data_IF_798209429690
#
_entry.id   IF_798209429690
#
_cell.length_a   1.000
_cell.length_b   1.000
_cell.length_c   1.000
_cell.angle_alpha   90.00
_cell.angle_beta   90.00
_cell.angle_gamma   90.00
#
_symmetry.space_group_name_H-M   'P 1'
#
loop_
_entity.id
_entity.type
_entity.pdbx_description
1 polymer ?
#
# COMPACT_ATOMS: atom_id res chain seq x y z
N UNK A 1 -1.62 -2.95 24.39
CA UNK A 1 0.38 -2.60 23.62
C UNK A 1 0.47 -2.41 22.67
N UNK A 2 1.64 -1.84 22.63
CA UNK A 2 2.95 -0.37 21.70
C UNK A 2 2.73 -1.60 20.46
N UNK A 3 2.19 -2.16 19.58
CA UNK A 3 2.28 -3.25 18.73
C UNK A 3 3.14 -2.58 17.45
N UNK A 4 2.16 -1.45 17.26
CA UNK A 4 2.49 -0.69 15.84
C UNK A 4 4.35 0.08 16.00
N UNK A 5 4.87 0.18 17.29
CA UNK A 5 6.28 0.55 17.39
C UNK A 5 6.96 -0.50 17.41
N UNK A 6 6.37 -1.61 17.80
CA UNK A 6 6.85 -3.46 17.50
C UNK A 6 7.04 -3.27 16.45
N UNK A 7 6.19 -3.71 15.52
CA UNK A 7 6.20 -3.78 14.10
C UNK A 7 7.13 -2.89 13.14
N UNK A 8 7.37 -1.31 13.68
CA UNK A 8 8.00 -0.88 12.81
C UNK A 8 9.53 -1.02 13.47
N UNK A 9 10.21 -1.68 14.38
CA UNK A 9 11.44 -2.11 15.09
C UNK A 9 11.70 -3.02 14.12
N UNK A 10 10.83 -3.90 14.21
CA UNK A 10 11.12 -5.16 13.51
C UNK A 10 10.94 -5.12 12.01
N UNK A 11 10.17 -4.68 11.06
CA UNK A 11 10.85 -4.19 9.95
C UNK A 11 12.20 -3.39 9.68
N UNK A 12 12.37 -2.59 10.72
CA UNK A 12 13.74 -1.63 10.56
C UNK A 12 15.04 -2.85 10.84
N UNK A 13 14.84 -3.89 11.46
CA UNK A 13 16.05 -5.15 11.55
C UNK A 13 15.93 -6.24 10.69
N UNK A 14 14.97 -5.90 9.98
CA UNK A 14 14.78 -6.86 8.72
C UNK A 14 13.82 -8.43 9.42
N UNK A 15 13.35 -8.16 10.41
CA UNK A 15 12.86 -9.13 11.14
C UNK A 15 11.41 -9.33 10.75
N UNK A 16 11.41 -9.92 9.65
CA UNK A 16 9.94 -9.91 8.65
C UNK A 16 8.75 -10.91 9.30
N UNK A 17 9.26 -12.25 9.64
CA UNK A 17 8.61 -13.28 10.30
C UNK A 17 8.72 -12.77 11.47
N UNK A 18 8.97 -12.21 12.30
CA UNK A 18 8.34 -12.24 13.34
C UNK A 18 7.71 -10.53 13.31
N UNK A 19 7.36 -9.46 12.60
CA UNK A 19 6.64 -8.95 12.35
C UNK A 19 5.17 -9.70 11.77
N UNK A 20 5.07 -10.00 10.94
CA UNK A 20 3.76 -10.82 10.74
C UNK A 20 3.67 -11.86 11.66
N UNK A 21 4.11 -13.08 12.68
CA UNK A 21 3.94 -13.64 13.73
C UNK A 21 2.97 -12.77 14.70
N UNK A 22 3.84 -11.71 14.94
CA UNK A 22 3.49 -10.53 16.11
C UNK A 22 1.66 -9.79 15.45
N UNK A 23 1.64 -9.71 14.15
CA UNK A 23 0.34 -9.02 13.55
C UNK A 23 -0.82 -10.22 13.70
N UNK A 24 -0.04 -11.45 13.44
CA UNK A 24 -0.86 -12.42 13.54
C UNK A 24 -1.30 -12.56 14.87
N UNK A 25 -0.72 -12.45 15.71
CA UNK A 25 -1.28 -12.18 17.56
C UNK A 25 -2.56 -11.25 17.55
N UNK A 26 -1.94 -10.05 17.32
CA UNK A 26 -2.56 -8.78 16.82
C UNK A 26 -4.15 -8.75 16.77
N UNK A 27 -3.79 -9.37 15.48
CA UNK A 27 -5.74 -9.81 14.99
C UNK A 27 -6.67 -11.13 15.79
N UNK A 28 -5.02 -11.99 16.17
CA UNK A 28 -6.12 -13.04 17.33
C UNK A 28 -6.81 -12.31 18.88
N UNK A 29 -6.11 -11.36 19.35
CA UNK A 29 -6.54 -10.79 19.94
C UNK A 29 -7.32 -9.69 19.98
N UNK A 30 -7.66 -9.20 19.00
CA UNK A 30 -8.52 -7.64 18.52
C UNK A 30 -8.46 -7.94 17.39
N UNK A 31 -9.62 -9.28 17.11
CA UNK A 31 -9.77 -9.35 15.65
C UNK A 31 -10.74 -8.12 14.87
N UNK A 32 -11.06 -7.15 15.80
CA UNK A 32 -11.94 -6.17 15.01
C UNK A 32 -10.75 -4.86 14.54
N UNK A 33 -9.96 -5.02 14.54
CA UNK A 33 -8.94 -3.99 14.58
C UNK A 33 -8.04 -3.93 13.03
N UNK A 34 -9.05 -2.76 12.42
CA UNK A 34 -8.89 -2.56 10.91
C UNK A 34 -7.06 -2.84 10.41
N UNK A 35 -6.39 -1.73 11.12
CA UNK A 35 -4.84 -1.21 11.24
C UNK A 35 -4.20 -2.86 11.00
N UNK A 36 -4.63 -3.56 12.01
CA UNK A 36 -3.70 -4.87 12.14
C UNK A 36 -4.07 -5.51 10.74
N UNK A 37 -4.89 -5.46 10.21
CA UNK A 37 -5.37 -6.67 9.04
C UNK A 37 -4.46 -5.75 7.63
N UNK A 38 -4.46 -4.27 7.44
CA UNK A 38 -3.99 -3.27 6.84
C UNK A 38 -2.18 -3.28 6.70
N UNK A 39 -1.54 -3.43 7.81
CA UNK A 39 -0.32 -3.72 8.44
C UNK A 39 -0.05 -5.04 8.00
N UNK A 40 -0.33 -6.22 8.44
CA UNK A 40 -0.41 -7.17 7.94
C UNK A 40 -0.51 -7.47 6.62
N UNK A 41 -1.58 -7.57 5.64
CA UNK A 41 -1.43 -7.59 4.11
C UNK A 41 -0.52 -6.97 3.43
N UNK A 42 0.35 -5.33 3.75
CA UNK A 42 1.49 -4.46 3.44
C UNK A 42 2.49 -5.88 3.80
N UNK A 43 2.69 -6.46 4.34
CA UNK A 43 3.58 -6.97 5.15
C UNK A 43 3.81 -7.88 4.65
N UNK A 44 2.94 -8.94 4.29
CA UNK A 44 2.80 -10.10 3.52
C UNK A 44 2.94 -9.79 1.78
N UNK A 45 2.51 -8.84 1.40
CA UNK A 45 2.78 -7.89 0.02
C UNK A 45 4.33 -7.67 -0.22
N UNK A 46 4.90 -6.82 0.88
CA UNK A 46 6.42 -6.78 0.78
C UNK A 46 7.35 -7.90 0.77
N UNK A 47 6.80 -8.90 1.41
CA UNK A 47 7.89 -9.89 1.96
C UNK A 47 7.97 -11.00 0.57
N UNK A 48 6.71 -11.01 -0.22
CA UNK A 48 6.58 -11.82 -1.58
C UNK A 48 6.42 -11.26 -2.94
N UNK A 49 6.51 -9.75 -3.06
CA UNK A 49 6.86 -9.41 -3.82
C UNK A 49 8.42 -8.39 -4.19
N UNK A 50 8.54 -7.47 -3.10
CA UNK A 50 9.80 -7.28 -2.40
C UNK A 50 10.71 -7.54 -2.02
N UNK A 51 10.53 -8.77 -1.18
CA UNK A 51 11.70 -9.50 -0.70
C UNK A 51 12.73 -9.60 -1.21
N UNK A 52 12.52 -10.27 -2.26
CA UNK A 52 13.48 -10.42 -3.40
C UNK A 52 14.02 -9.73 -3.81
N UNK A 53 14.18 -8.46 -3.58
CA UNK A 53 14.19 -7.48 -4.38
C UNK A 53 15.18 -6.88 -2.93
N UNK A 54 14.94 -6.99 -2.00
CA UNK A 54 15.59 -5.75 -0.60
C UNK A 54 16.64 -6.62 -0.49
N UNK A 55 16.59 -8.00 -0.38
CA UNK A 55 18.00 -8.97 0.05
C UNK A 55 18.89 -8.84 -1.07
N UNK A 56 18.24 -8.85 -2.93
CA UNK A 56 19.16 -8.66 -3.73
C UNK A 56 20.17 -7.51 -4.24
N UNK A 57 19.40 -6.07 -2.85
CA UNK A 57 20.25 -5.06 -3.65
C UNK A 57 21.21 -4.96 -2.53
N UNK A 58 21.54 -5.71 -1.55
CA UNK A 58 22.37 -5.42 -0.08
C UNK A 58 23.36 -6.52 -1.21
N UNK A 59 24.61 -6.15 -1.96
CA UNK A 59 25.58 -6.94 -2.39
C UNK A 59 26.21 -6.85 -1.48
N UNK A 60 26.40 -6.29 -0.58
CA UNK A 60 27.40 -6.72 1.09
C UNK A 60 27.11 -7.49 2.13
N UNK A 61 25.43 -8.58 2.10
CA UNK A 61 24.79 -9.01 3.01
C UNK A 61 25.72 -10.41 2.91
N UNK A 62 26.32 -11.10 3.90
CA UNK A 62 26.65 -12.41 3.51
C UNK A 62 25.79 -13.27 3.74
N UNK A 63 24.95 -13.10 4.36
CA UNK A 63 23.69 -14.35 4.01
C UNK A 63 22.72 -13.75 2.88
N UNK A 64 23.11 -13.41 2.28
CA UNK A 64 22.35 -13.45 1.11
C UNK A 64 21.40 -14.72 0.01
N UNK A 65 22.54 -15.62 0.32
CA UNK A 65 21.96 -16.76 -0.96
C UNK A 65 20.93 -17.54 0.14
N UNK A 66 21.59 -17.73 1.55
CA UNK A 66 20.66 -18.31 2.33
C UNK A 66 18.97 -17.96 3.08
N UNK A 67 19.21 -16.45 3.23
CA UNK A 67 18.00 -15.73 3.20
C UNK A 67 17.36 -15.30 1.77
N UNK A 68 17.87 -15.76 0.86
CA UNK A 68 16.89 -15.98 -0.44
C UNK A 68 16.21 -17.45 -0.74
N UNK A 69 17.18 -18.36 -0.44
CA UNK A 69 16.33 -19.70 0.02
C UNK A 69 15.53 -19.83 0.82
N UNK A 70 15.59 -19.28 2.16
CA UNK A 70 14.82 -19.15 3.22
C UNK A 70 13.41 -19.02 2.92
N UNK A 71 13.75 -17.57 2.13
CA UNK A 71 12.31 -16.85 2.00
C UNK A 71 11.37 -17.44 0.33
N UNK A 72 12.67 -18.16 -0.15
CA UNK A 72 11.94 -18.54 -1.28
C UNK A 72 10.79 -20.14 -0.84
N UNK A 73 11.56 -20.96 0.44
CA UNK A 73 11.16 -21.97 0.85
C UNK A 73 9.65 -21.73 1.50
N UNK A 74 9.27 -20.25 1.96
CA UNK A 74 8.25 -19.65 2.40
C UNK A 74 7.40 -19.14 2.14
N UNK A 75 7.74 -19.00 0.54
CA UNK A 75 6.58 -18.26 -0.69
C UNK A 75 5.26 -18.97 -0.76
N UNK A 76 4.91 -20.23 -0.30
CA UNK A 76 3.32 -20.51 -0.47
C UNK A 76 2.79 -20.20 0.62
N UNK A 77 3.49 -20.54 1.86
CA UNK A 77 3.18 -20.37 3.20
C UNK A 77 2.87 -19.20 3.18
N UNK A 78 3.39 -17.94 2.66
CA UNK A 78 3.26 -16.80 2.51
C UNK A 78 1.66 -16.37 1.79
N UNK A 79 1.99 -16.75 0.46
CA UNK A 79 0.85 -16.54 -0.30
C UNK A 79 -0.68 -17.34 -0.29
N UNK A 80 -0.44 -18.75 0.81
CA UNK A 80 -1.75 -19.46 1.56
C UNK A 80 -2.16 -18.00 3.04
N UNK A 81 -1.08 -16.73 3.56
CA UNK A 81 -1.48 -16.56 4.46
C UNK A 81 -2.06 -14.99 4.53
N UNK A 82 -1.58 -14.42 2.17
CA UNK A 82 -1.91 -13.40 2.20
C UNK A 82 -3.55 -13.12 1.64
N UNK A 83 -3.83 -14.38 0.98
CA UNK A 83 -5.29 -15.31 0.36
C UNK A 83 -6.48 -15.19 2.13
N UNK A 84 -5.74 -16.23 2.79
CA UNK A 84 -6.68 -16.08 3.97
C UNK A 84 -7.13 -14.86 4.27
N UNK A 85 -5.82 -14.24 5.04
CA UNK A 85 -5.97 -12.80 5.69
C UNK A 85 -6.73 -11.37 4.79
N UNK A 86 -6.53 -11.75 3.30
CA UNK A 86 -7.31 -10.90 2.12
C UNK A 86 -9.15 -11.57 2.60
N UNK A 87 -9.20 -12.39 2.29
CA UNK A 87 -10.45 -13.05 2.43
C UNK A 87 -11.34 -12.77 3.67
N UNK A 88 -10.68 -12.74 4.59
CA UNK A 88 -10.91 -12.60 6.07
C UNK A 88 -11.33 -11.38 6.33
N UNK A 89 -10.75 -10.79 5.93
CA UNK A 89 -10.71 -8.77 6.13
C UNK A 89 -11.31 -8.24 5.15
N UNK A 90 -11.62 -8.60 3.76
CA UNK A 90 -12.25 -8.11 2.76
C UNK A 90 -13.46 -8.70 3.62
N UNK A 91 -14.27 -9.64 3.49
CA UNK A 91 -15.73 -10.21 4.17
C UNK A 91 -16.28 -8.78 4.73
N UNK A 92 -15.06 -8.66 6.01
CA UNK A 92 -16.00 -8.17 7.41
C UNK A 92 -15.28 -6.37 7.00
N UNK A 93 -14.36 -5.73 6.44
CA UNK A 93 -14.03 -4.66 5.95
C UNK A 93 -14.94 -4.16 4.70
N UNK A 94 -15.48 -4.66 4.14
CA UNK A 94 -15.95 -4.48 2.61
C UNK A 94 -17.05 -3.10 2.83
N UNK A 95 -17.65 -2.64 3.97
CA UNK A 95 -18.06 -1.55 3.97
C UNK A 95 -16.94 -0.38 4.66
N UNK A 96 -16.19 -0.33 4.71
CA UNK A 96 -14.74 0.17 5.45
C UNK A 96 -13.94 0.73 4.49
N UNK A 97 -14.66 2.47 4.42
CA UNK A 97 -13.51 2.95 3.36
C UNK A 97 -11.80 3.07 3.78
N UNK A 98 -11.62 3.03 4.44
CA UNK A 98 -10.19 3.01 4.88
C UNK A 98 -9.11 1.86 4.55
N UNK A 99 -9.84 0.68 4.49
CA UNK A 99 -9.68 -0.86 4.65
C UNK A 99 -9.62 -1.03 2.89
N UNK A 100 -10.91 -0.33 2.31
CA UNK A 100 -10.90 -0.57 1.12
C UNK A 100 -9.40 0.42 0.24
N UNK A 101 -9.04 1.38 0.48
CA UNK A 101 -8.75 2.49 0.12
C UNK A 101 -7.02 2.01 0.50
N UNK A 102 -6.27 1.31 1.73
CA UNK A 102 -5.24 1.26 2.04
C UNK A 102 -5.33 -0.56 1.54
N UNK A 103 -5.79 -1.17 1.67
CA UNK A 103 -5.62 -2.53 0.63
C UNK A 103 -5.58 -2.28 -0.92
N UNK A 104 -6.86 -2.35 -1.03
CA UNK A 104 -6.70 -1.88 -2.81
C UNK A 104 -5.17 -1.35 -3.18
N UNK A 105 -4.84 -0.42 -2.30
CA UNK A 105 -3.47 0.01 -3.17
C UNK A 105 -2.05 -1.26 -2.76
N UNK A 106 -1.99 -1.66 -1.55
CA UNK A 106 -1.16 -2.75 -1.29
C UNK A 106 -1.27 -3.54 -2.49
N UNK A 107 -2.31 -4.34 -2.47
CA UNK A 107 -2.23 -5.83 -3.18
C UNK A 107 -2.54 -5.45 -4.71
N UNK A 108 -2.21 -3.98 -5.28
CA UNK A 108 -2.50 -3.75 -6.71
C UNK A 108 -1.10 -4.08 -7.67
N UNK A 109 -0.05 -3.93 -7.19
CA UNK A 109 1.08 -4.62 -7.69
C UNK A 109 1.13 -6.35 -7.94
N UNK A 110 0.56 -7.02 -7.93
CA UNK A 110 0.40 -8.07 -7.74
C UNK A 110 -1.55 -8.57 -6.97
N UNK A 111 -2.63 -8.70 -7.76
CA UNK A 111 -3.64 -9.22 -6.98
C UNK A 111 -4.07 -10.16 -7.00
N UNK A 112 -3.45 -11.01 -8.10
CA UNK A 112 -3.40 -12.88 -7.99
C UNK A 112 -2.99 -13.81 -6.78
N UNK A 113 -1.82 -12.96 -6.10
CA UNK A 113 -1.41 -13.53 -4.63
C UNK A 113 -2.56 -13.13 -3.94
N UNK A 114 -3.18 -12.53 -4.11
CA UNK A 114 -4.13 -12.38 -2.76
C UNK A 114 -5.45 -12.69 -3.11
N UNK A 115 -5.73 -12.66 -4.24
CA UNK A 115 -7.68 -13.14 -4.53
C UNK A 115 -6.96 -13.47 -6.10
N UNK A 116 -7.22 -14.98 -6.28
CA UNK A 116 -6.90 -15.89 -7.59
C UNK A 116 -8.11 -15.39 -8.63
N UNK A 117 -9.38 -15.09 -7.91
CA UNK A 117 -10.42 -14.73 -8.53
C UNK A 117 -9.92 -14.24 -10.20
N UNK A 118 -10.40 -14.98 -11.29
CA UNK A 118 -10.57 -13.92 -12.51
C UNK A 118 -11.86 -12.65 -12.72
N UNK A 119 -10.98 -11.75 -12.98
CA UNK A 119 -12.10 -10.80 -13.15
C UNK A 119 -12.20 -9.56 -12.04
N UNK A 120 -11.00 -9.98 -10.68
CA UNK A 120 -11.18 -9.29 -9.73
C UNK A 120 -9.76 -7.59 -10.33
N UNK A 121 -10.51 -7.00 -9.53
CA UNK A 121 -9.59 -5.86 -10.00
C UNK A 121 -9.29 -4.91 -8.85
N UNK A 122 -8.50 -4.39 -7.99
CA UNK A 122 -8.54 -3.88 -6.13
C UNK A 122 -8.87 -2.39 -7.09
N UNK A 123 -8.68 -1.95 -8.21
CA UNK A 123 -9.87 -0.99 -8.60
C UNK A 123 -10.70 -0.44 -7.88
N UNK A 124 -11.52 -1.49 -8.20
CA UNK A 124 -13.02 -1.26 -7.16
C UNK A 124 -13.20 -1.11 -6.16
N UNK A 125 -12.03 -1.55 -5.52
CA UNK A 125 -11.96 -1.17 -4.16
C UNK A 125 -11.50 -0.05 -3.79
N UNK A 126 -10.93 0.96 -4.24
CA UNK A 126 -10.29 1.88 -4.26
C UNK A 126 -11.75 3.30 -4.29
N UNK A 127 -12.54 2.41 -5.69
CA UNK A 127 -13.53 2.94 -5.82
C UNK A 127 -14.55 3.11 -5.48
N UNK A 128 -14.68 1.76 -4.16
CA UNK A 128 -16.08 2.15 -3.61
C UNK A 128 -15.23 2.50 -2.08
N UNK A 129 -14.26 2.90 -1.87
CA UNK A 129 -13.69 3.70 -0.78
C UNK A 129 -14.41 4.82 -0.75
N UNK A 130 -13.98 5.41 -1.83
CA UNK A 130 -14.34 6.81 -2.97
C UNK A 130 -15.74 7.47 -2.56
N UNK A 131 -16.44 6.03 -2.81
CA UNK A 131 -18.21 6.14 -3.02
C UNK A 131 -18.38 6.17 -1.40
N UNK A 132 -17.72 5.78 -0.73
CA UNK A 132 -18.11 6.04 1.09
C UNK A 132 -17.35 7.24 1.46
N UNK A 133 -17.57 7.82 0.92
CA UNK A 133 -16.51 9.26 1.34
C UNK A 133 -15.22 9.08 1.97
N UNK A 134 -14.50 7.69 1.97
CA UNK A 134 -13.16 8.24 2.24
C UNK A 134 -12.47 9.91 1.73
N UNK A 135 -13.08 10.20 1.18
CA UNK A 135 -12.70 11.87 0.69
C UNK A 135 -13.45 12.58 1.98
N UNK A 136 -14.12 12.61 2.64
CA UNK A 136 -14.36 13.25 3.84
C UNK A 136 -13.26 14.02 4.80
N UNK A 137 -12.54 13.37 5.13
CA UNK A 137 -11.19 13.82 5.90
C UNK A 137 -10.63 14.94 4.64
N UNK A 138 -10.72 14.57 3.43
CA UNK A 138 -10.07 15.42 2.48
C UNK A 138 -10.93 16.12 1.83
N UNK A 139 -12.07 17.32 2.46
CA UNK A 139 -13.58 17.87 1.89
C UNK A 139 -13.59 18.38 0.94
N UNK A 140 -11.81 18.97 0.79
CA UNK A 140 -11.82 19.91 -0.93
C UNK A 140 -11.14 19.44 -1.72
N UNK A 141 -10.10 18.35 -1.40
CA UNK A 141 -8.74 18.32 -2.40
C UNK A 141 -7.96 16.78 -2.32
N UNK A 142 -8.86 16.09 -2.67
CA UNK A 142 -8.58 14.98 -3.27
C UNK A 142 -9.69 13.81 -4.26
N UNK A 143 -10.97 15.16 -4.93
CA UNK A 143 -11.75 14.82 -6.13
C UNK A 143 -10.37 14.21 -7.03
N UNK A 144 -9.22 14.12 -7.30
CA UNK A 144 -8.32 14.09 -8.10
C UNK A 144 -7.95 12.01 -8.46
N UNK A 145 -7.91 11.75 -7.44
CA UNK A 145 -7.85 10.16 -7.74
C UNK A 145 -9.10 9.07 -8.52
N UNK A 146 -10.06 9.75 -8.32
CA UNK A 146 -11.56 9.61 -9.36
C UNK A 146 -11.04 9.75 -10.53
N UNK A 147 -10.31 10.57 -10.93
CA UNK A 147 -9.78 11.15 -12.54
C UNK A 147 -8.69 10.28 -12.80
N UNK A 148 -7.56 9.98 -12.03
CA UNK A 148 -6.69 8.66 -12.98
C UNK A 148 -7.05 7.52 -13.45
N UNK A 149 -8.10 6.48 -12.80
CA UNK A 149 -8.82 5.73 -13.08
C UNK A 149 -10.12 5.85 -14.23
N UNK A 150 -10.59 7.47 -14.44
CA UNK A 150 -11.69 7.18 -15.41
C UNK A 150 -11.37 8.31 -16.87
N UNK A 151 -9.81 8.93 -17.01
CA UNK A 151 -9.94 9.96 -17.86
C UNK A 151 -8.90 10.25 -17.85
N UNK A 152 -8.52 10.18 -19.02
CA UNK A 152 -6.88 10.93 -20.41
C UNK A 152 -6.86 12.06 -20.14
N UNK A 153 -7.67 12.97 -18.93
CA UNK A 153 -6.88 14.73 -18.65
C UNK A 153 -5.74 15.03 -18.18
N UNK A 154 -5.09 15.64 -18.89
CA UNK A 154 -3.91 15.95 -18.63
C UNK A 154 -3.75 16.86 -17.83
N UNK A 155 -4.57 17.72 -17.88
CA UNK A 155 -4.20 19.17 -17.20
C UNK A 155 -4.48 18.83 -15.56
N UNK A 156 -6.16 18.20 -15.31
CA UNK A 156 -6.07 17.51 -13.88
C UNK A 156 -5.43 16.69 -13.36
N UNK A 157 -4.46 15.76 -13.78
CA UNK A 157 -3.01 15.07 -13.35
C UNK A 157 -2.34 16.09 -12.70
N UNK A 158 -1.54 17.34 -13.57
CA UNK A 158 -1.31 17.95 -13.05
C UNK A 158 -1.48 18.76 -11.73
N UNK A 159 -2.32 19.33 -11.76
CA UNK A 159 -2.88 19.93 -10.76
C UNK A 159 -2.79 19.06 -9.25
N UNK A 160 -3.32 17.71 -9.54
CA UNK A 160 -3.11 16.65 -8.65
C UNK A 160 -1.54 16.31 -8.44
N UNK A 161 -0.74 16.54 -9.22
CA UNK A 161 0.42 15.90 -8.69
C UNK A 161 1.01 16.86 -8.14
N UNK A 162 0.80 17.96 -8.60
CA UNK A 162 1.04 19.46 -7.69
C UNK A 162 0.61 19.65 -6.42
N UNK A 163 -0.47 18.93 -5.84
CA UNK A 163 -0.85 18.52 -4.62
C UNK A 163 -0.34 17.80 -3.78
N UNK A 164 -0.11 16.50 -4.07
CA UNK A 164 0.02 15.36 -3.44
C UNK A 164 2.33 15.55 -3.30
N UNK A 165 2.49 16.31 -4.03
CA UNK A 165 3.83 17.42 -3.17
C UNK A 165 3.64 18.35 -2.48
N UNK A 166 2.75 19.29 -2.57
CA UNK A 166 3.02 20.03 -1.81
C UNK A 166 2.19 20.47 -0.20
N UNK A 167 1.48 19.54 -0.12
CA UNK A 167 0.83 18.99 1.33
C UNK A 167 1.28 18.15 2.13
N UNK A 168 1.69 19.09 3.16
CA UNK A 168 1.97 18.23 4.29
C UNK A 168 1.37 17.43 5.07
N UNK A 169 -0.32 17.19 5.01
CA UNK A 169 -1.18 17.20 5.72
C UNK A 169 -1.34 15.56 5.00
N UNK A 170 -1.71 15.41 4.45
CA UNK A 170 -1.79 14.23 3.12
C UNK A 170 -0.47 13.45 3.67
N UNK A 171 0.62 13.46 3.66
CA UNK A 171 1.86 13.09 4.11
C UNK A 171 1.83 12.17 5.76
N UNK A 172 1.48 13.60 6.12
CA UNK A 172 1.63 13.16 7.91
C UNK A 172 0.03 12.00 7.93
N UNK A 173 -0.96 12.69 7.64
CA UNK A 173 -2.41 11.39 8.05
C UNK A 173 -1.86 9.41 7.05
N UNK A 174 -1.15 9.64 5.97
CA UNK A 174 -0.87 8.23 5.52
C UNK A 174 0.17 7.72 6.46
N UNK A 175 1.55 8.63 6.86
CA UNK A 175 1.93 7.99 7.71
C UNK A 175 1.43 7.64 9.20
N UNK A 176 0.35 7.38 9.49
CA UNK A 176 -0.59 6.94 10.29
C UNK A 176 -0.55 4.73 10.79
N UNK A 177 -0.12 4.72 9.31
CA UNK A 177 0.03 3.17 9.07
C UNK A 177 1.64 2.57 9.14
N UNK A 178 2.04 2.84 9.52
CA UNK A 178 3.62 2.92 9.49
C UNK A 178 4.23 2.61 8.28
N UNK A 179 4.78 1.41 7.72
CA UNK A 179 5.35 1.53 6.56
C UNK A 179 4.23 0.82 5.16
N UNK A 180 3.13 0.69 6.02
CA UNK A 180 2.05 0.71 4.92
C UNK A 180 1.40 1.59 4.78
N UNK A 181 1.65 2.73 5.33
CA UNK A 181 1.23 4.38 4.98
C UNK A 181 2.64 4.66 4.21
N UNK A 182 3.67 4.64 4.26
CA UNK A 182 5.15 4.82 3.78
C UNK A 182 4.95 4.60 1.94
N UNK A 183 4.42 3.32 1.63
CA UNK A 183 4.52 2.78 0.89
C UNK A 183 3.09 3.59 -0.20
N UNK A 184 2.30 3.65 0.73
CA UNK A 184 1.16 4.11 -0.32
C UNK A 184 1.43 5.25 -0.65
N UNK A 185 1.65 6.40 -0.43
CA UNK A 185 2.43 7.91 -0.36
C UNK A 185 3.74 7.66 -0.92
N UNK A 186 4.43 6.69 -1.09
CA UNK A 186 5.71 6.78 -2.25
C UNK A 186 5.06 6.20 -3.24
N UNK A 187 4.30 5.61 -3.49
CA UNK A 187 3.67 5.41 -4.89
C UNK A 187 2.76 6.54 -5.57
N UNK A 188 1.99 7.30 -4.70
CA UNK A 188 1.68 8.97 -5.14
C UNK A 188 2.49 9.85 -5.00
N UNK A 189 3.94 9.63 -4.72
CA UNK A 189 4.72 10.95 -4.93
C UNK A 189 5.65 10.17 -6.02
N UNK A 190 5.18 9.06 -6.35
CA UNK A 190 6.42 8.31 -7.64
C UNK A 190 5.32 8.70 -8.99
N UNK A 191 4.36 8.77 -8.73
CA UNK A 191 3.26 9.34 -9.68
C UNK A 191 2.83 10.41 -10.08
N UNK A 192 3.32 11.07 -8.99
CA UNK A 192 2.96 12.66 -9.12
C UNK A 192 4.35 13.30 -9.82
N UNK A 193 5.18 12.74 -9.51
CA UNK A 193 6.70 13.43 -10.20
C UNK A 193 6.95 12.76 -11.37
N UNK A 194 6.38 11.48 -12.08
CA UNK A 194 6.60 11.33 -13.32
C UNK A 194 5.28 12.11 -13.90
N UNK A 195 4.11 12.02 -13.57
CA UNK A 195 3.18 13.17 -14.53
C UNK A 195 3.90 14.35 -14.67
N UNK A 196 4.80 15.17 -13.75
CA UNK A 196 5.15 16.47 -14.02
C UNK A 196 6.40 16.59 -14.89
N UNK A 197 7.36 15.41 -14.75
CA UNK A 197 7.98 15.29 -15.87
C UNK A 197 7.82 15.38 -17.31
N UNK A 198 6.76 14.24 -17.38
CA UNK A 198 5.77 14.27 -18.69
C UNK A 198 5.37 15.21 -18.99
N UNK A 199 4.99 16.18 -18.38
CA UNK A 199 4.07 17.64 -18.74
C UNK A 199 5.48 18.16 -18.98
N UNK A 200 6.41 18.39 -18.88
CA UNK A 200 7.50 19.61 -18.75
C UNK A 200 7.98 19.07 -20.15
N UNK A 201 8.41 17.84 -20.28
CA UNK A 201 8.49 16.97 -21.73
C UNK A 201 7.75 17.26 -22.92
N UNK A 202 6.55 17.52 -22.42
CA UNK A 202 5.35 17.45 -24.11
C UNK A 202 4.99 18.99 -23.92
N UNK A 203 6.10 20.40 -23.41
CA UNK A 203 5.36 21.97 -23.80
C UNK A 203 3.83 21.80 -23.13
N UNK A 204 3.73 21.03 -22.27
CA UNK A 204 2.35 21.78 -21.71
C UNK A 204 2.66 23.26 -21.12
N UNK A 205 1.77 24.56 -21.24
CA UNK A 205 2.24 25.90 -20.52
C UNK A 205 1.91 25.19 -18.25
N UNK A 206 3.03 25.51 -18.13
CA UNK A 206 3.00 25.45 -16.82
C UNK A 206 2.14 26.73 -16.21
N UNK A 207 1.04 26.88 -15.95
CA UNK A 207 0.62 28.24 -15.43
C UNK A 207 0.83 28.18 -14.03
N UNK A 208 1.36 28.97 -13.92
CA UNK A 208 1.67 29.11 -11.79
C UNK A 208 0.46 30.17 -11.79
N UNK A 209 -0.33 29.93 -11.01
CA UNK A 209 -1.46 30.37 -10.75
C UNK A 209 -1.70 30.15 -8.89
#
# INVERSE_FOLDING_TARGET
>A
MHWKEQVARLEQEGSFDIAIFLLQKVIAEHPDNVDAYIFLLYRLMDTLIEGSCYWSNISKDPLREVKSAYYESKYDEYVQLARRYFAESYAKYSDNPEYLFYVGVIIGPDPYIFNPKEGFDPMDMIHAAFALNYNTVLKDEFTSLNMYLATHNQANNIVYARHILSDPSLQRQLATKGSAGEYVIGRYITWAKKVLENAESNGAPISNS
#
